data_IF_978010957917
#
_entry.id   IF_978010957917
#
_cell.length_a   1.000
_cell.length_b   1.000
_cell.length_c   1.000
_cell.angle_alpha   90.00
_cell.angle_beta   90.00
_cell.angle_gamma   90.00
#
_symmetry.space_group_name_H-M   'P 1'
#
loop_
_entity.id
_entity.type
_entity.pdbx_description
1 polymer ?
#
# COMPACT_ATOMS: atom_id res chain seq x y z
N UNK A 1 48.43 19.15 -6.13
CA UNK A 1 47.77 17.62 -6.55
C UNK A 1 46.58 17.67 -6.05
N UNK A 2 45.98 18.74 -4.71
CA UNK A 2 44.95 19.23 -4.18
C UNK A 2 43.41 19.21 -5.11
N UNK A 3 43.90 20.02 -6.13
CA UNK A 3 42.58 20.21 -7.28
C UNK A 3 41.57 19.19 -8.10
N UNK A 4 42.86 18.15 -7.92
CA UNK A 4 42.35 16.75 -9.10
C UNK A 4 41.52 16.02 -7.58
N UNK A 5 41.69 15.83 -6.67
CA UNK A 5 41.51 15.21 -5.33
C UNK A 5 39.95 15.51 -5.00
N UNK A 6 40.26 17.32 -5.09
CA UNK A 6 38.86 17.75 -4.77
C UNK A 6 37.74 17.70 -5.65
N UNK A 7 38.60 17.49 -7.36
CA UNK A 7 37.21 17.32 -8.06
C UNK A 7 36.90 16.09 -8.04
N UNK A 8 37.58 15.57 -7.91
CA UNK A 8 36.54 13.37 -7.95
C UNK A 8 36.26 13.35 -6.74
N UNK A 9 36.49 13.78 -5.57
CA UNK A 9 34.91 13.74 -4.45
C UNK A 9 33.97 14.81 -4.89
N UNK A 10 34.00 15.41 -5.44
CA UNK A 10 32.64 16.52 -5.96
C UNK A 10 32.21 15.00 -6.40
N UNK A 11 32.69 14.82 -7.99
CA UNK A 11 32.12 13.83 -8.88
C UNK A 11 31.81 12.49 -7.97
N UNK A 12 32.56 12.13 -7.30
CA UNK A 12 31.67 10.89 -6.52
C UNK A 12 30.48 11.13 -5.12
N UNK A 13 30.31 12.32 -4.80
CA UNK A 13 29.23 12.76 -3.89
C UNK A 13 28.16 12.87 -4.89
N UNK A 14 28.10 13.49 -6.08
CA UNK A 14 27.24 13.51 -6.90
C UNK A 14 26.32 12.51 -7.45
N UNK A 15 27.48 11.25 -7.91
CA UNK A 15 27.42 10.04 -8.07
C UNK A 15 26.29 9.29 -7.31
N UNK A 16 26.94 9.20 -6.11
CA UNK A 16 26.70 8.71 -4.67
C UNK A 16 24.93 9.35 -4.72
N UNK A 17 24.62 10.27 -4.19
CA UNK A 17 23.79 11.90 -4.14
C UNK A 17 22.33 11.23 -5.59
N UNK A 18 22.98 10.83 -7.07
CA UNK A 18 22.22 10.89 -7.84
C UNK A 18 21.75 9.19 -7.54
N UNK A 19 22.34 7.68 -7.50
CA UNK A 19 22.11 7.04 -6.74
C UNK A 19 21.04 7.14 -5.42
N UNK A 20 21.54 7.37 -4.59
CA UNK A 20 20.20 7.11 -2.97
C UNK A 20 18.98 7.95 -3.98
N UNK A 21 19.04 8.87 -4.70
CA UNK A 21 17.85 9.38 -5.07
C UNK A 21 17.26 8.13 -6.22
N UNK A 22 17.52 7.92 -6.97
CA UNK A 22 16.93 6.57 -7.65
C UNK A 22 17.00 5.53 -6.81
N UNK A 23 17.56 4.83 -5.54
CA UNK A 23 17.00 3.66 -5.10
C UNK A 23 15.86 4.88 -3.89
N UNK A 24 15.77 6.33 -3.60
CA UNK A 24 14.24 6.31 -2.78
C UNK A 24 13.18 6.05 -3.21
N UNK A 25 13.60 6.90 -5.04
CA UNK A 25 11.80 6.59 -6.17
C UNK A 25 11.98 5.39 -6.34
N UNK A 26 12.86 4.46 -6.41
CA UNK A 26 12.71 2.92 -6.61
C UNK A 26 12.09 2.37 -5.17
N UNK A 27 12.35 2.78 -4.28
CA UNK A 27 11.80 2.28 -2.81
C UNK A 27 10.61 2.56 -2.42
N UNK A 28 9.72 3.56 -3.06
CA UNK A 28 8.50 4.03 -3.18
C UNK A 28 7.62 3.16 -4.54
N UNK A 29 8.20 2.80 -5.54
CA UNK A 29 7.54 1.85 -6.24
C UNK A 29 7.75 0.17 -5.74
N UNK A 30 8.93 -0.14 -4.51
CA UNK A 30 9.39 -1.74 -4.52
C UNK A 30 8.46 -2.12 -3.01
N UNK A 31 8.16 -3.19 -3.10
CA UNK A 31 7.24 -4.16 -2.43
C UNK A 31 6.27 -3.87 -1.77
N UNK A 32 4.99 -3.77 -1.93
CA UNK A 32 4.06 -4.20 -1.32
C UNK A 32 3.91 -5.71 -0.02
N UNK A 33 3.91 -5.33 1.10
CA UNK A 33 4.33 -6.67 1.85
C UNK A 33 3.17 -7.51 1.60
N UNK A 34 3.28 -8.74 1.56
CA UNK A 34 2.69 -9.85 1.59
C UNK A 34 1.81 -10.27 2.67
N UNK A 35 0.47 -10.11 2.64
CA UNK A 35 -0.37 -10.32 3.90
C UNK A 35 -0.65 -11.81 4.30
N UNK A 36 -1.62 -11.44 5.20
CA UNK A 36 -1.76 -12.88 5.92
C UNK A 36 -3.70 -12.92 5.46
N UNK A 37 -4.49 -14.38 5.69
CA UNK A 37 -5.61 -14.52 5.40
C UNK A 37 -6.02 -13.72 6.75
N UNK A 38 -5.73 -13.80 7.28
CA UNK A 38 -6.60 -12.70 8.13
C UNK A 38 -6.43 -11.19 8.50
N UNK A 39 -5.18 -10.30 8.18
CA UNK A 39 -4.88 -9.49 7.96
C UNK A 39 -6.07 -9.00 6.28
N UNK A 40 -6.10 -9.93 5.50
CA UNK A 40 -6.72 -9.64 4.38
C UNK A 40 -8.41 -9.60 4.76
N UNK A 41 -8.64 -10.58 5.50
CA UNK A 41 -10.09 -10.55 6.00
C UNK A 41 -10.55 -9.31 7.49
N UNK A 42 -9.50 -9.12 7.74
CA UNK A 42 -9.62 -7.66 8.57
C UNK A 42 -9.68 -6.52 7.56
N UNK A 43 -8.91 -6.84 6.19
CA UNK A 43 -8.96 -5.38 5.45
C UNK A 43 -10.37 -5.28 4.84
N UNK A 44 -11.08 -6.43 4.30
CA UNK A 44 -12.18 -6.76 3.77
C UNK A 44 -13.53 -6.76 4.44
N UNK A 45 -12.96 -6.47 5.83
CA UNK A 45 -14.62 -6.56 7.01
C UNK A 45 -15.05 -7.88 7.06
N UNK A 46 -14.08 -8.83 6.71
CA UNK A 46 -14.95 -10.46 6.16
C UNK A 46 -14.46 -11.43 6.84
N UNK A 47 -14.88 -12.41 7.10
CA UNK A 47 -14.46 -13.18 8.15
C UNK A 47 -13.28 -13.94 7.58
N UNK A 48 -12.65 -14.42 7.79
CA UNK A 48 -11.20 -15.44 7.65
C UNK A 48 -11.68 -16.84 6.92
N UNK A 49 -13.11 -17.32 8.00
CA UNK A 49 -13.64 -18.69 6.85
C UNK A 49 -14.31 -18.29 5.50
N UNK A 50 -15.23 -16.64 5.10
CA UNK A 50 -15.59 -15.87 4.14
C UNK A 50 -14.39 -16.27 2.95
N UNK A 51 -13.17 -15.69 3.14
CA UNK A 51 -11.74 -15.42 2.77
C UNK A 51 -11.58 -16.90 2.18
N UNK A 52 -11.29 -17.60 3.28
CA UNK A 52 -11.02 -19.26 2.42
C UNK A 52 -12.03 -20.05 1.70
N UNK A 53 -13.51 -19.52 1.62
CA UNK A 53 -14.35 -19.86 0.95
C UNK A 53 -14.54 -19.76 -0.74
N UNK A 54 -13.97 -18.09 -0.71
CA UNK A 54 -13.84 -16.92 -1.44
C UNK A 54 -12.57 -17.02 -2.31
N UNK A 55 -11.67 -17.87 -2.20
CA UNK A 55 -10.16 -17.73 -2.58
C UNK A 55 -10.23 -18.24 -4.15
N UNK A 56 -11.09 -19.06 -5.04
CA UNK A 56 -10.86 -19.05 -5.99
C UNK A 56 -11.04 -17.58 -6.73
N UNK A 57 -11.94 -16.62 -6.29
CA UNK A 57 -12.13 -15.37 -6.68
C UNK A 57 -11.21 -14.25 -6.05
N UNK A 58 -11.17 -14.22 -5.34
CA UNK A 58 -9.79 -13.48 -4.23
C UNK A 58 -8.09 -13.79 -5.01
N UNK A 59 -7.70 -12.86 -5.45
CA UNK A 59 -6.09 -12.79 -5.99
C UNK A 59 -5.23 -13.49 -4.84
N UNK A 60 -4.65 -14.31 -4.83
CA UNK A 60 -3.51 -14.89 -3.72
C UNK A 60 -2.93 -15.19 -4.54
N UNK A 61 -1.72 -15.91 -3.77
CA UNK A 61 -0.91 -16.34 -4.22
C UNK A 61 -0.33 -17.81 -2.94
N UNK A 62 0.53 -19.21 -3.32
CA UNK A 62 0.39 -19.61 -2.36
C UNK A 62 2.25 -20.01 -2.24
N UNK A 63 2.63 -19.24 -1.13
CA UNK A 63 4.00 -19.50 -0.48
C UNK A 63 4.20 -20.08 0.51
N UNK A 64 5.25 -21.23 0.22
CA UNK A 64 5.69 -21.96 1.48
C UNK A 64 4.47 -22.95 2.06
N UNK A 65 3.40 -23.17 0.90
CA UNK A 65 2.36 -23.95 2.32
C UNK A 65 1.03 -22.98 2.47
N UNK A 66 1.11 -21.93 2.81
CA UNK A 66 0.70 -20.46 3.10
C UNK A 66 0.47 -19.83 1.90
N UNK A 67 -1.30 -19.13 2.10
CA UNK A 67 -1.54 -18.48 1.08
C UNK A 67 -1.34 -16.99 1.63
N UNK A 68 -1.03 -16.25 0.86
CA UNK A 68 -0.52 -14.84 0.81
C UNK A 68 -1.64 -13.95 -0.06
N UNK A 69 -1.57 -12.31 0.62
CA UNK A 69 -2.13 -11.70 -0.35
C UNK A 69 -1.77 -10.56 -0.57
N UNK A 70 -1.25 -9.65 -1.87
CA UNK A 70 -1.59 -8.38 -1.97
C UNK A 70 -2.61 -7.39 -1.79
N UNK A 71 -2.73 -6.17 -1.17
CA UNK A 71 -4.02 -5.41 -0.45
C UNK A 71 -4.42 -4.91 -1.88
N UNK A 72 -3.15 -4.35 -2.55
CA UNK A 72 -3.79 -3.60 -3.93
C UNK A 72 -4.28 -4.26 -5.05
N UNK A 73 -4.00 -5.38 -5.23
CA UNK A 73 -4.71 -6.45 -6.15
C UNK A 73 -5.86 -7.07 -5.66
N UNK A 74 -5.99 -7.34 -4.25
CA UNK A 74 -7.19 -7.65 -4.03
C UNK A 74 -8.40 -6.10 -3.60
N UNK A 75 -7.72 -5.06 -3.88
CA UNK A 75 -8.80 -3.57 -3.90
C UNK A 75 -8.74 -4.11 -5.52
N UNK A 76 -8.13 -3.68 -6.37
CA UNK A 76 -8.02 -3.53 -7.38
C UNK A 76 -9.43 -4.82 -7.77
N UNK A 77 -9.12 -6.01 -7.62
CA UNK A 77 -9.99 -7.18 -7.83
C UNK A 77 -11.71 -6.37 -6.99
N UNK A 78 -11.50 -6.13 -6.28
CA UNK A 78 -12.51 -5.40 -5.37
C UNK A 78 -13.37 -4.43 -6.29
N UNK A 79 -13.02 -3.17 -6.77
CA UNK A 79 -13.14 -2.40 -7.97
C UNK A 79 -13.50 -3.31 -9.11
N UNK A 80 -12.86 -4.05 -9.88
CA UNK A 80 -13.41 -4.59 -10.72
C UNK A 80 -14.73 -5.67 -10.72
N UNK A 81 -14.62 -6.20 -9.62
CA UNK A 81 -15.73 -6.96 -9.37
C UNK A 81 -16.76 -6.18 -8.77
N UNK A 82 -17.33 -5.14 -8.28
CA UNK A 82 -18.00 -4.60 -8.16
C UNK A 82 -18.49 -3.11 -8.17
N UNK A 83 -17.63 -2.08 -9.05
CA UNK A 83 -16.85 -1.01 -9.32
C UNK A 83 -17.98 0.08 -9.30
N UNK A 84 -19.32 -0.39 -9.12
CA UNK A 84 -20.20 0.76 -9.85
C UNK A 84 -20.37 1.17 -8.31
N UNK A 85 -20.30 0.85 -7.23
CA UNK A 85 -20.29 1.77 -5.79
C UNK A 85 -19.13 1.69 -4.68
N UNK A 86 -17.81 1.68 -5.50
CA UNK A 86 -16.96 1.85 -4.20
C UNK A 86 -16.01 2.80 -4.60
N UNK A 87 -15.96 3.80 -5.62
CA UNK A 87 -15.16 4.64 -5.88
C UNK A 87 -14.96 5.98 -5.00
N UNK A 88 -15.99 6.10 -4.32
CA UNK A 88 -16.06 7.19 -3.57
C UNK A 88 -15.87 7.47 -2.31
N UNK A 89 -15.16 6.45 -1.88
CA UNK A 89 -14.82 5.98 -0.22
C UNK A 89 -12.86 5.84 -0.29
N UNK A 90 -12.62 5.46 -1.30
CA UNK A 90 -11.32 5.43 -1.48
C UNK A 90 -10.33 7.01 -1.31
N UNK A 91 -11.05 7.79 -2.18
CA UNK A 91 -10.02 8.79 -2.49
C UNK A 91 -10.34 9.93 -1.24
N UNK A 92 -11.29 9.70 -0.16
CA UNK A 92 -10.92 10.60 0.82
C UNK A 92 -10.16 10.42 1.81
N UNK A 93 -9.81 9.20 2.15
CA UNK A 93 -8.96 8.60 3.61
C UNK A 93 -7.73 9.17 3.20
N UNK A 94 -7.09 9.69 1.99
CA UNK A 94 -5.53 10.47 2.29
C UNK A 94 -6.13 11.43 2.15
N UNK A 95 -7.27 12.03 2.51
CA UNK A 95 -7.33 13.31 2.23
C UNK A 95 -8.26 14.26 3.13
N UNK A 96 -8.21 13.74 4.41
CA UNK A 96 -8.78 14.45 5.50
C UNK A 96 -8.05 14.70 6.58
N UNK A 97 -7.25 15.94 7.35
CA UNK A 97 -6.66 16.54 8.40
C UNK A 97 -7.50 16.41 9.63
N UNK A 98 -7.17 16.14 10.91
CA UNK A 98 -7.49 17.19 11.61
C UNK A 98 -9.08 17.83 12.20
N UNK A 99 -9.40 17.42 13.15
CA UNK A 99 -10.39 17.99 13.95
C UNK A 99 -12.12 18.24 13.15
N UNK A 100 -13.07 17.72 14.10
CA UNK A 100 -14.03 18.77 13.85
C UNK A 100 -15.08 17.86 14.70
N UNK A 101 -15.26 18.48 16.21
CA UNK A 101 -16.28 18.23 17.21
C UNK A 101 -17.31 17.96 16.76
N UNK A 102 -18.08 16.66 17.83
CA UNK A 102 -19.86 16.33 17.46
C UNK A 102 -20.33 17.55 18.08
N UNK A 103 -21.60 17.79 17.55
CA UNK A 103 -22.71 18.39 18.35
C UNK A 103 -23.63 17.28 18.71
N UNK A 104 -23.86 16.89 20.06
CA UNK A 104 -24.91 15.69 20.18
C UNK A 104 -26.77 16.43 19.93
N UNK A 105 -27.11 15.89 19.43
CA UNK A 105 -28.64 16.28 19.29
C UNK A 105 -29.41 15.16 19.61
N UNK A 106 -30.31 14.92 19.87
CA UNK A 106 -31.37 14.05 20.44
C UNK A 106 -32.26 14.26 22.05
N UNK A 107 -33.43 14.36 22.05
CA UNK A 107 -34.84 14.32 21.87
C UNK A 107 -35.41 14.96 22.68
N UNK A 108 -36.29 15.87 22.01
CA UNK A 108 -38.09 15.84 22.13
C UNK A 108 -38.95 15.83 21.48
#
# INVERSE_FOLDING_TARGET
>A
MDFFNQFLDSIKQVVIDAIKEALQQAKQEICEPWVTTKEIAEHLGQSESWVNKNLHIIPHIKHDGSKRFKKSAVDQWRVETYGQNYHSQMVTVNQVKVSSKRPVKFIE
#
